data_IF_035541345635
#
_entry.id   IF_035541345635
#
_cell.length_a   1.000
_cell.length_b   1.000
_cell.length_c   1.000
_cell.angle_alpha   90.00
_cell.angle_beta   90.00
_cell.angle_gamma   90.00
#
_symmetry.space_group_name_H-M   'P 1'
#
loop_
_entity.id
_entity.type
_entity.pdbx_description
1 polymer ?
2 non-polymer ?
3 non-polymer ?
4 non-polymer ?
5 non-polymer ?
6 water ?
#
# COMPACT_ATOMS: atom_id res chain seq x y z
N UNK A 23 -11.28 -2.45 2.74
CA UNK A 23 -10.84 -3.69 3.39
C UNK A 23 -11.69 -4.09 4.59
N UNK A 24 -11.10 -4.94 5.44
CA UNK A 24 -11.66 -5.29 6.73
C UNK A 24 -10.81 -4.75 7.88
N UNK A 25 -9.99 -3.74 7.63
CA UNK A 25 -9.03 -3.30 8.62
C UNK A 25 -9.65 -2.66 9.84
N UNK A 26 -8.84 -2.57 10.90
CA UNK A 26 -9.14 -1.74 12.07
C UNK A 26 -7.92 -0.89 12.39
N UNK A 27 -8.18 0.36 12.78
CA UNK A 27 -7.14 1.39 12.82
C UNK A 27 -7.24 2.12 14.16
N UNK A 28 -6.09 2.30 14.81
CA UNK A 28 -6.00 2.92 16.12
C UNK A 28 -4.97 4.04 16.08
N UNK A 29 -5.24 5.10 16.86
CA UNK A 29 -4.24 6.16 17.08
C UNK A 29 -3.27 5.69 18.16
N UNK A 30 -1.99 5.96 17.98
CA UNK A 30 -0.99 5.71 19.04
C UNK A 30 -0.37 7.06 19.40
N UNK A 31 -0.47 7.44 20.68
CA UNK A 31 0.16 8.66 21.22
C UNK A 31 1.31 8.27 22.13
N UNK A 32 2.46 8.92 21.91
CA UNK A 32 3.67 8.66 22.69
C UNK A 32 4.14 9.95 23.35
N UNK A 33 4.58 9.84 24.60
CA UNK A 33 5.34 10.90 25.27
C UNK A 33 6.83 10.72 25.07
N UNK A 34 7.24 9.86 24.14
CA UNK A 34 8.66 9.54 23.98
C UNK A 34 8.93 9.35 22.50
N UNK A 35 9.71 10.26 21.93
CA UNK A 35 10.24 10.08 20.59
C UNK A 35 11.32 9.00 20.55
N UNK A 36 12.09 8.85 21.62
CA UNK A 36 13.06 7.76 21.72
C UNK A 36 12.39 6.40 21.58
N UNK A 37 11.28 6.18 22.31
CA UNK A 37 10.59 4.90 22.17
C UNK A 37 10.11 4.65 20.74
N UNK A 38 9.79 5.71 19.99
CA UNK A 38 9.39 5.53 18.60
C UNK A 38 10.57 5.05 17.77
N UNK A 39 11.73 5.71 17.94
CA UNK A 39 12.94 5.27 17.26
C UNK A 39 13.23 3.80 17.57
N UNK A 40 13.13 3.40 18.85
CA UNK A 40 13.39 2.02 19.20
C UNK A 40 12.38 1.08 18.52
N UNK A 41 11.11 1.49 18.48
CA UNK A 41 10.06 0.71 17.84
C UNK A 41 10.28 0.56 16.34
N UNK A 42 10.73 1.62 15.67
CA UNK A 42 11.10 1.51 14.26
C UNK A 42 12.34 0.64 14.11
N UNK A 43 13.27 0.70 15.06
CA UNK A 43 14.48 -0.10 14.93
C UNK A 43 14.18 -1.59 15.11
N UNK A 44 13.31 -1.95 16.07
CA UNK A 44 13.15 -3.35 16.44
C UNK A 44 11.76 -3.92 16.22
N UNK A 45 10.81 -3.14 15.69
CA UNK A 45 9.50 -3.67 15.26
C UNK A 45 8.71 -4.23 16.44
N UNK A 46 8.69 -3.47 17.53
CA UNK A 46 7.94 -3.80 18.74
C UNK A 46 7.31 -2.53 19.28
N UNK A 47 6.23 -2.70 20.03
CA UNK A 47 5.58 -1.60 20.73
C UNK A 47 4.95 -2.14 22.01
N UNK A 48 4.51 -1.22 22.86
CA UNK A 48 3.78 -1.56 24.07
C UNK A 48 3.00 -0.32 24.49
N UNK A 49 1.74 -0.53 24.91
CA UNK A 49 0.83 0.53 25.34
C UNK A 49 0.59 0.36 26.84
N UNK A 50 -0.35 1.13 27.38
CA UNK A 50 -0.74 0.93 28.77
C UNK A 50 -1.34 -0.47 28.92
N UNK A 51 -1.70 -0.84 30.16
CA UNK A 51 -2.49 -2.04 30.34
C UNK A 51 -3.82 -1.93 29.59
N UNK A 52 -4.58 -0.88 29.89
CA UNK A 52 -5.83 -0.63 29.19
C UNK A 52 -5.63 -0.58 27.67
N UNK A 53 -4.53 0.04 27.23
CA UNK A 53 -4.28 0.13 25.80
C UNK A 53 -3.90 -1.21 25.18
N UNK A 54 -3.06 -1.98 25.87
CA UNK A 54 -2.73 -3.33 25.39
C UNK A 54 -3.99 -4.18 25.27
N UNK A 55 -4.89 -4.09 26.23
CA UNK A 55 -6.07 -4.93 26.20
C UNK A 55 -6.97 -4.56 25.02
N UNK A 56 -7.12 -3.26 24.76
CA UNK A 56 -7.87 -2.79 23.59
C UNK A 56 -7.27 -3.35 22.30
N UNK A 57 -5.95 -3.25 22.14
CA UNK A 57 -5.35 -3.69 20.88
C UNK A 57 -5.28 -5.20 20.79
N UNK A 58 -5.16 -5.88 21.93
CA UNK A 58 -5.10 -7.33 21.94
C UNK A 58 -6.42 -7.91 21.46
N UNK A 59 -7.53 -7.48 22.07
CA UNK A 59 -8.86 -7.94 21.67
C UNK A 59 -9.11 -7.72 20.19
N UNK A 60 -8.75 -6.54 19.68
CA UNK A 60 -9.02 -6.23 18.27
C UNK A 60 -8.21 -7.14 17.36
N UNK A 61 -6.95 -7.38 17.72
CA UNK A 61 -6.09 -8.23 16.88
C UNK A 61 -6.60 -9.66 16.88
N UNK A 62 -6.89 -10.19 18.07
CA UNK A 62 -7.30 -11.58 18.16
C UNK A 62 -8.65 -11.80 17.47
N UNK A 63 -9.65 -10.96 17.74
CA UNK A 63 -10.96 -11.16 17.13
C UNK A 63 -10.92 -10.96 15.63
N UNK A 64 -9.84 -10.41 15.10
CA UNK A 64 -9.67 -10.22 13.68
C UNK A 64 -9.35 -11.53 12.96
N UNK A 65 -8.71 -12.48 13.65
CA UNK A 65 -8.49 -13.84 13.16
C UNK A 65 -7.61 -13.91 11.91
N UNK A 66 -6.94 -12.82 11.54
CA UNK A 66 -6.24 -12.76 10.28
C UNK A 66 -7.09 -12.34 9.11
N UNK A 67 -8.34 -11.92 9.33
CA UNK A 67 -9.20 -11.49 8.23
C UNK A 67 -8.72 -10.18 7.61
N UNK A 68 -8.17 -9.28 8.43
CA UNK A 68 -7.72 -7.99 7.96
C UNK A 68 -6.62 -7.40 8.83
N UNK A 69 -6.11 -6.23 8.45
CA UNK A 69 -4.98 -5.65 9.18
C UNK A 69 -5.43 -4.76 10.33
N UNK A 70 -4.64 -4.74 11.39
CA UNK A 70 -4.74 -3.72 12.44
C UNK A 70 -3.64 -2.70 12.15
N UNK A 71 -4.05 -1.48 11.82
CA UNK A 71 -3.10 -0.40 11.58
C UNK A 71 -3.03 0.53 12.79
N UNK A 72 -1.86 1.12 12.98
CA UNK A 72 -1.54 1.96 14.13
C UNK A 72 -0.98 3.27 13.58
N UNK A 73 -1.62 4.38 13.94
CA UNK A 73 -1.21 5.71 13.47
C UNK A 73 -0.50 6.41 14.62
N UNK A 74 0.80 6.65 14.46
CA UNK A 74 1.66 7.12 15.53
C UNK A 74 1.75 8.65 15.51
N UNK A 75 1.62 9.26 16.69
CA UNK A 75 1.92 10.69 16.87
C UNK A 75 2.60 10.89 18.23
N UNK A 76 3.68 11.69 18.24
CA UNK A 76 4.30 12.09 19.48
C UNK A 76 3.59 13.32 20.04
N UNK A 77 3.18 13.24 21.30
CA UNK A 77 2.49 14.31 22.02
C UNK A 77 3.25 15.63 21.92
N UNK A 78 2.53 16.70 21.60
CA UNK A 78 3.09 18.02 21.46
C UNK A 78 3.88 18.27 20.19
N UNK A 79 4.07 17.26 19.34
CA UNK A 79 4.92 17.45 18.17
C UNK A 79 4.22 18.17 17.02
N UNK A 80 2.88 18.23 17.01
CA UNK A 80 2.19 18.83 15.89
C UNK A 80 2.23 18.05 14.58
N UNK A 81 2.61 16.77 14.62
CA UNK A 81 2.62 16.00 13.40
C UNK A 81 2.53 14.51 13.73
N UNK A 82 1.98 13.74 12.79
CA UNK A 82 2.00 12.29 12.86
C UNK A 82 3.31 11.86 12.26
N UNK A 83 3.82 10.71 12.70
CA UNK A 83 5.16 10.33 12.29
C UNK A 83 5.24 8.98 11.60
N UNK A 84 4.12 8.28 11.45
CA UNK A 84 4.12 7.15 10.55
C UNK A 84 3.00 6.18 10.88
N UNK A 85 3.08 5.04 10.21
CA UNK A 85 2.03 4.03 10.21
C UNK A 85 2.71 2.68 10.39
N UNK A 86 2.12 1.83 11.21
CA UNK A 86 2.64 0.50 11.38
C UNK A 86 1.48 -0.46 11.51
N UNK A 87 1.71 -1.72 11.14
CA UNK A 87 0.73 -2.80 11.31
C UNK A 87 1.07 -3.62 12.55
N UNK A 88 0.04 -3.93 13.33
CA UNK A 88 0.20 -4.85 14.45
C UNK A 88 0.43 -6.26 13.89
N UNK A 89 1.46 -6.94 14.38
CA UNK A 89 1.89 -8.19 13.77
C UNK A 89 1.90 -9.36 14.73
N UNK A 90 1.39 -9.20 15.95
CA UNK A 90 1.32 -10.32 16.89
C UNK A 90 0.34 -9.97 17.99
N UNK A 91 -0.05 -10.99 18.74
CA UNK A 91 -0.81 -10.78 19.96
C UNK A 91 0.08 -10.11 21.00
N UNK A 92 -0.50 -9.79 22.15
CA UNK A 92 0.22 -9.12 23.23
C UNK A 92 0.78 -10.16 24.19
N UNK A 93 2.09 -10.07 24.44
CA UNK A 93 2.79 -10.86 25.45
C UNK A 93 3.01 -9.98 26.68
N UNK A 94 2.31 -10.28 27.78
CA UNK A 94 2.33 -9.41 28.95
C UNK A 94 3.49 -9.68 29.90
N UNK A 95 4.36 -10.65 29.64
CA UNK A 95 5.42 -11.01 30.58
C UNK A 95 6.72 -11.01 29.79
N UNK A 96 7.42 -9.86 29.79
CA UNK A 96 8.63 -9.70 28.99
C UNK A 96 9.64 -8.85 29.77
N UNK A 97 10.82 -8.67 29.18
CA UNK A 97 11.91 -8.03 29.87
C UNK A 97 11.52 -6.62 30.29
N UNK A 98 11.75 -6.30 31.57
CA UNK A 98 11.39 -5.00 32.11
C UNK A 98 12.42 -3.96 31.69
N UNK A 99 11.99 -2.71 31.63
CA UNK A 99 12.89 -1.59 31.49
C UNK A 99 13.53 -1.40 30.14
N UNK A 100 12.90 -1.88 29.06
CA UNK A 100 13.51 -1.69 27.74
C UNK A 100 13.19 -0.33 27.12
N UNK A 101 12.25 0.42 27.67
CA UNK A 101 11.84 1.67 27.08
C UNK A 101 12.46 2.84 27.84
N UNK A 102 12.05 4.05 27.48
CA UNK A 102 12.51 5.24 28.19
C UNK A 102 12.06 5.21 29.66
N UNK A 103 10.82 4.78 29.91
CA UNK A 103 10.28 4.62 31.26
C UNK A 103 10.02 3.15 31.57
N UNK A 104 9.90 2.86 32.87
CA UNK A 104 9.67 1.51 33.39
C UNK A 104 8.20 1.11 33.45
N UNK A 105 7.27 2.04 33.31
CA UNK A 105 5.87 1.69 33.57
C UNK A 105 5.32 0.62 32.63
N UNK A 106 5.96 0.34 31.49
CA UNK A 106 5.37 -0.54 30.48
C UNK A 106 5.57 -2.01 30.84
N UNK A 107 4.48 -2.76 30.82
CA UNK A 107 4.54 -4.21 31.00
C UNK A 107 4.09 -4.86 29.71
N UNK A 108 4.98 -5.58 29.06
CA UNK A 108 4.61 -6.43 27.96
C UNK A 108 5.18 -5.95 26.64
N UNK A 109 4.76 -6.63 25.56
CA UNK A 109 5.31 -6.35 24.24
C UNK A 109 4.39 -6.89 23.15
N UNK A 110 4.45 -6.28 21.96
CA UNK A 110 3.88 -6.93 20.80
C UNK A 110 4.66 -6.49 19.58
N UNK A 111 4.54 -7.27 18.51
CA UNK A 111 5.29 -6.94 17.31
C UNK A 111 4.48 -6.06 16.38
N UNK A 112 5.20 -5.28 15.58
CA UNK A 112 4.62 -4.38 14.60
C UNK A 112 5.50 -4.47 13.36
N UNK A 113 4.96 -3.96 12.26
CA UNK A 113 5.72 -3.78 11.03
C UNK A 113 5.43 -2.37 10.55
N UNK A 114 6.46 -1.54 10.53
CA UNK A 114 6.31 -0.15 10.12
C UNK A 114 6.18 -0.04 8.61
N UNK A 115 5.19 0.73 8.17
CA UNK A 115 4.76 0.82 6.79
C UNK A 115 5.17 2.15 6.17
N UNK A 116 4.93 3.24 6.88
CA UNK A 116 5.39 4.56 6.51
C UNK A 116 6.10 5.18 7.70
N UNK A 117 7.23 5.82 7.45
CA UNK A 117 7.96 6.59 8.45
C UNK A 117 8.15 7.99 7.88
N UNK A 118 7.20 8.88 8.15
CA UNK A 118 7.26 10.25 7.63
C UNK A 118 6.46 11.21 8.49
N UNK A 119 6.94 12.45 8.55
CA UNK A 119 6.31 13.50 9.35
C UNK A 119 5.23 14.19 8.52
N UNK A 120 3.99 14.16 9.02
CA UNK A 120 2.84 14.76 8.35
C UNK A 120 2.19 15.76 9.28
N UNK A 121 2.21 17.05 8.96
CA UNK A 121 1.71 18.05 9.90
C UNK A 121 0.22 17.87 10.21
N UNK A 122 -0.15 18.12 11.47
CA UNK A 122 -1.53 17.97 11.90
C UNK A 122 -2.49 18.81 11.07
N UNK A 123 -2.00 19.91 10.48
CA UNK A 123 -2.82 20.75 9.60
C UNK A 123 -3.34 19.98 8.40
N UNK A 124 -2.66 18.91 7.99
CA UNK A 124 -3.11 18.07 6.87
C UNK A 124 -4.23 17.11 7.25
N UNK A 125 -4.50 16.92 8.55
CA UNK A 125 -5.41 15.87 9.00
C UNK A 125 -6.54 16.39 9.86
N UNK A 126 -6.51 17.67 10.22
CA UNK A 126 -7.39 18.18 11.27
C UNK A 126 -8.83 18.24 10.81
N UNK A 127 -9.06 18.35 9.51
CA UNK A 127 -10.44 18.35 9.02
C UNK A 127 -11.14 17.02 9.27
N UNK A 128 -10.40 15.92 9.30
CA UNK A 128 -11.01 14.61 9.52
C UNK A 128 -11.48 14.49 10.97
N UNK A 129 -12.77 14.32 11.16
CA UNK A 129 -13.36 14.22 12.49
C UNK A 129 -13.93 12.83 12.73
N UNK A 130 -14.00 12.44 14.00
CA UNK A 130 -14.38 11.08 14.39
C UNK A 130 -15.78 11.07 15.01
N UNK A 131 -16.75 10.50 14.30
CA UNK A 131 -18.11 10.44 14.82
C UNK A 131 -18.20 9.61 16.10
N UNK A 132 -17.22 8.75 16.37
CA UNK A 132 -17.22 8.00 17.63
C UNK A 132 -16.50 8.75 18.75
N UNK A 133 -15.89 9.89 18.45
CA UNK A 133 -15.25 10.68 19.49
C UNK A 133 -15.84 12.09 19.53
N UNK A 134 -17.17 12.18 19.68
CA UNK A 134 -17.89 13.47 19.75
C UNK A 134 -17.49 14.41 18.64
N UNK A 135 -17.19 13.84 17.47
CA UNK A 135 -16.84 14.59 16.28
C UNK A 135 -15.57 15.43 16.43
N UNK A 136 -14.70 15.11 17.39
CA UNK A 136 -13.47 15.86 17.53
C UNK A 136 -12.52 15.55 16.37
N UNK A 137 -11.57 16.45 16.08
CA UNK A 137 -10.62 16.16 15.01
C UNK A 137 -9.78 14.95 15.38
N UNK A 138 -9.42 14.17 14.36
CA UNK A 138 -8.64 12.96 14.57
C UNK A 138 -7.32 13.31 15.24
N UNK A 139 -6.80 14.52 14.97
CA UNK A 139 -5.56 15.03 15.53
C UNK A 139 -5.67 15.40 17.02
N UNK A 140 -6.84 15.28 17.64
CA UNK A 140 -7.00 15.49 19.08
C UNK A 140 -7.42 14.22 19.78
N UNK A 141 -6.91 13.08 19.33
CA UNK A 141 -7.28 11.82 19.96
C UNK A 141 -6.28 11.48 21.07
N UNK A 142 -6.72 10.63 21.99
CA UNK A 142 -5.85 10.08 23.01
C UNK A 142 -5.28 8.75 22.52
N UNK A 143 -4.41 8.15 23.34
CA UNK A 143 -3.75 6.90 22.98
C UNK A 143 -4.77 5.78 22.78
N UNK A 144 -4.64 5.04 21.67
CA UNK A 144 -5.45 3.88 21.30
C UNK A 144 -6.92 4.21 21.03
N UNK A 145 -7.25 5.48 20.81
CA UNK A 145 -8.51 5.85 20.16
C UNK A 145 -8.70 5.10 18.84
N UNK A 146 -9.86 4.45 18.67
CA UNK A 146 -10.13 3.74 17.41
C UNK A 146 -10.79 4.69 16.41
N UNK A 147 -10.39 4.54 15.15
CA UNK A 147 -10.77 5.42 14.06
C UNK A 147 -11.76 4.69 13.15
N UNK A 148 -12.97 5.22 12.91
CA UNK A 148 -13.90 4.53 12.01
C UNK A 148 -13.29 4.34 10.63
N UNK A 149 -13.65 3.21 10.01
CA UNK A 149 -12.92 2.72 8.84
C UNK A 149 -12.81 3.76 7.74
N UNK A 150 -13.90 4.48 7.45
CA UNK A 150 -13.84 5.40 6.32
C UNK A 150 -13.07 6.66 6.66
N UNK A 151 -13.11 7.11 7.92
CA UNK A 151 -12.19 8.17 8.33
C UNK A 151 -10.74 7.67 8.29
N UNK A 152 -10.51 6.39 8.65
CA UNK A 152 -9.14 5.88 8.63
C UNK A 152 -8.58 5.84 7.21
N UNK A 153 -9.36 5.36 6.25
CA UNK A 153 -8.87 5.34 4.86
C UNK A 153 -8.59 6.76 4.39
N UNK A 154 -9.38 7.74 4.85
CA UNK A 154 -9.04 9.13 4.59
C UNK A 154 -7.66 9.48 5.14
N UNK A 155 -7.39 9.16 6.42
CA UNK A 155 -6.09 9.51 6.99
C UNK A 155 -4.96 8.81 6.24
N UNK A 156 -5.15 7.53 5.90
CA UNK A 156 -4.07 6.78 5.27
C UNK A 156 -3.74 7.33 3.89
N UNK A 157 -4.75 7.76 3.13
CA UNK A 157 -4.47 8.37 1.82
C UNK A 157 -3.59 9.61 1.97
N UNK A 158 -3.92 10.46 2.94
CA UNK A 158 -3.13 11.69 3.13
C UNK A 158 -1.71 11.36 3.58
N UNK A 159 -1.56 10.41 4.49
CA UNK A 159 -0.21 10.07 4.97
C UNK A 159 0.62 9.49 3.84
N UNK A 160 0.06 8.58 3.05
CA UNK A 160 0.83 7.94 1.98
C UNK A 160 1.25 8.96 0.93
N UNK A 161 0.38 9.89 0.58
CA UNK A 161 0.64 10.79 -0.52
C UNK A 161 1.34 12.09 -0.12
N UNK A 162 1.62 12.31 1.17
CA UNK A 162 2.12 13.62 1.59
C UNK A 162 3.54 13.86 1.08
N UNK A 163 3.79 15.08 0.59
CA UNK A 163 5.08 15.44 -0.02
C UNK A 163 5.91 16.36 0.87
N UNK B 17 9.63 1.46 1.79
CA UNK B 17 8.48 1.66 2.67
C UNK B 17 7.57 0.42 2.70
N UNK B 18 6.39 0.56 2.11
CA UNK B 18 5.31 -0.44 2.17
C UNK B 18 5.63 -1.69 1.35
N UNK B 19 6.38 -1.56 0.26
CA UNK B 19 6.53 -2.66 -0.70
C UNK B 19 7.70 -3.58 -0.41
N UNK B 20 8.57 -3.25 0.55
CA UNK B 20 9.72 -4.11 0.79
C UNK B 20 9.35 -5.45 1.43
N UNK B 21 8.20 -5.54 2.11
CA UNK B 21 7.82 -6.75 2.82
C UNK B 21 6.64 -7.46 2.17
N UNK B 22 6.49 -7.29 0.86
CA UNK B 22 5.40 -7.92 0.11
C UNK B 22 5.51 -9.44 0.17
N UNK B 23 4.48 -10.09 0.70
CA UNK B 23 4.54 -11.53 0.90
C UNK B 23 4.03 -12.29 -0.32
N UNK B 24 2.83 -11.96 -0.78
CA UNK B 24 2.25 -12.63 -1.93
C UNK B 24 1.98 -11.59 -3.01
N UNK B 25 1.62 -12.07 -4.19
CA UNK B 25 1.36 -11.12 -5.26
C UNK B 25 2.05 -11.46 -6.56
N UNK B 26 1.50 -10.95 -7.65
CA UNK B 26 2.03 -11.12 -8.99
C UNK B 26 2.08 -9.75 -9.65
N UNK B 27 3.08 -9.56 -10.51
CA UNK B 27 3.34 -8.25 -11.10
C UNK B 27 3.64 -8.43 -12.58
N UNK B 28 3.00 -7.59 -13.42
CA UNK B 28 3.11 -7.63 -14.88
C UNK B 28 3.46 -6.26 -15.44
N UNK B 29 4.28 -6.26 -16.52
CA UNK B 29 4.51 -5.09 -17.37
C UNK B 29 3.35 -4.93 -18.34
N UNK B 30 2.80 -3.72 -18.44
CA UNK B 30 1.83 -3.42 -19.48
C UNK B 30 2.47 -2.45 -20.47
N UNK B 31 2.63 -2.87 -21.72
CA UNK B 31 3.20 -2.01 -22.77
C UNK B 31 2.07 -1.58 -23.71
N UNK B 32 1.82 -0.28 -23.80
CA UNK B 32 0.77 0.27 -24.66
C UNK B 32 1.35 1.11 -25.79
N UNK B 33 0.72 1.03 -26.98
CA UNK B 33 1.10 1.91 -28.10
C UNK B 33 0.42 3.26 -28.03
N UNK B 34 -0.62 3.40 -27.22
CA UNK B 34 -1.59 4.48 -27.41
C UNK B 34 -1.76 5.28 -26.12
N UNK B 35 -1.45 6.57 -26.17
CA UNK B 35 -1.78 7.42 -25.05
C UNK B 35 -3.29 7.53 -24.82
N UNK B 36 -4.11 7.31 -25.86
CA UNK B 36 -5.56 7.28 -25.67
C UNK B 36 -5.97 6.16 -24.73
N UNK B 37 -5.36 4.99 -24.87
CA UNK B 37 -5.72 3.88 -23.99
C UNK B 37 -5.36 4.21 -22.55
N UNK B 38 -4.16 4.76 -22.33
CA UNK B 38 -3.77 5.19 -20.99
C UNK B 38 -4.80 6.19 -20.42
N UNK B 39 -5.19 7.20 -21.21
CA UNK B 39 -6.14 8.19 -20.70
C UNK B 39 -7.47 7.55 -20.36
N UNK B 40 -7.99 6.72 -21.26
CA UNK B 40 -9.25 6.03 -20.99
C UNK B 40 -9.15 5.15 -19.75
N UNK B 41 -7.99 4.51 -19.57
CA UNK B 41 -7.85 3.62 -18.42
C UNK B 41 -7.94 4.41 -17.13
N UNK B 42 -7.27 5.57 -17.09
CA UNK B 42 -7.26 6.42 -15.90
C UNK B 42 -8.64 7.02 -15.67
N UNK B 43 -9.33 7.41 -16.74
CA UNK B 43 -10.64 8.02 -16.57
C UNK B 43 -11.66 7.00 -16.05
N UNK B 44 -11.64 5.78 -16.58
CA UNK B 44 -12.71 4.83 -16.30
C UNK B 44 -12.29 3.63 -15.47
N UNK B 45 -11.02 3.54 -15.05
CA UNK B 45 -10.55 2.43 -14.22
C UNK B 45 -10.76 1.07 -14.87
N UNK B 46 -10.41 0.97 -16.16
CA UNK B 46 -10.51 -0.28 -16.91
C UNK B 46 -9.25 -0.44 -17.77
N UNK B 47 -9.02 -1.66 -18.22
CA UNK B 47 -7.96 -1.94 -19.17
C UNK B 47 -8.40 -3.08 -20.07
N UNK B 48 -7.65 -3.24 -21.17
CA UNK B 48 -7.76 -4.39 -22.01
C UNK B 48 -6.42 -4.59 -22.68
N UNK B 49 -6.02 -5.85 -22.86
CA UNK B 49 -4.81 -6.23 -23.55
C UNK B 49 -5.19 -7.03 -24.80
N UNK B 50 -4.18 -7.55 -25.51
CA UNK B 50 -4.45 -8.54 -26.56
C UNK B 50 -5.07 -9.78 -25.96
N UNK B 51 -5.48 -10.72 -26.81
CA UNK B 51 -6.08 -11.97 -26.35
C UNK B 51 -5.05 -12.81 -25.59
N UNK B 52 -3.83 -12.93 -26.14
CA UNK B 52 -2.72 -13.50 -25.37
C UNK B 52 -2.56 -12.81 -24.02
N UNK B 53 -2.58 -11.47 -24.01
CA UNK B 53 -2.40 -10.74 -22.77
C UNK B 53 -3.53 -10.96 -21.79
N UNK B 54 -4.77 -10.87 -22.28
CA UNK B 54 -5.92 -10.99 -21.40
C UNK B 54 -5.97 -12.37 -20.74
N UNK B 55 -5.61 -13.42 -21.47
CA UNK B 55 -5.66 -14.75 -20.87
C UNK B 55 -4.61 -14.88 -19.75
N UNK B 56 -3.40 -14.36 -19.98
CA UNK B 56 -2.39 -14.36 -18.93
C UNK B 56 -2.91 -13.68 -17.68
N UNK B 57 -3.28 -12.40 -17.80
CA UNK B 57 -3.73 -11.65 -16.64
C UNK B 57 -4.93 -12.32 -15.99
N UNK B 58 -5.81 -12.90 -16.81
CA UNK B 58 -7.01 -13.55 -16.29
C UNK B 58 -6.63 -14.74 -15.39
N UNK B 59 -5.78 -15.64 -15.90
CA UNK B 59 -5.32 -16.79 -15.12
C UNK B 59 -4.69 -16.36 -13.80
N UNK B 60 -3.74 -15.42 -13.86
CA UNK B 60 -3.10 -14.95 -12.63
C UNK B 60 -4.11 -14.36 -11.67
N UNK B 61 -5.00 -13.50 -12.18
CA UNK B 61 -5.99 -12.92 -11.29
C UNK B 61 -6.90 -14.00 -10.69
N UNK B 62 -7.30 -14.98 -11.50
CA UNK B 62 -8.24 -15.98 -11.01
C UNK B 62 -7.57 -16.91 -10.01
N UNK B 63 -6.41 -17.46 -10.39
CA UNK B 63 -5.67 -18.32 -9.47
C UNK B 63 -5.24 -17.57 -8.22
N UNK B 64 -5.21 -16.23 -8.26
CA UNK B 64 -4.87 -15.51 -7.05
C UNK B 64 -5.93 -15.67 -5.97
N UNK B 65 -7.20 -15.82 -6.36
CA UNK B 65 -8.33 -16.06 -5.46
C UNK B 65 -8.31 -15.13 -4.24
N UNK B 66 -8.03 -13.85 -4.47
CA UNK B 66 -8.04 -12.88 -3.39
C UNK B 66 -6.85 -12.92 -2.44
N UNK B 67 -5.89 -13.82 -2.65
CA UNK B 67 -4.81 -14.00 -1.67
C UNK B 67 -3.84 -12.82 -1.66
N UNK B 68 -3.74 -12.08 -2.75
CA UNK B 68 -2.88 -10.92 -2.80
C UNK B 68 -3.00 -10.14 -4.10
N UNK B 69 -2.26 -9.05 -4.23
CA UNK B 69 -2.50 -8.12 -5.33
C UNK B 69 -1.92 -8.63 -6.65
N UNK B 70 -2.58 -8.24 -7.74
CA UNK B 70 -2.03 -8.32 -9.10
C UNK B 70 -1.75 -6.89 -9.56
N UNK B 71 -0.47 -6.53 -9.59
CA UNK B 71 -0.04 -5.20 -10.00
C UNK B 71 0.32 -5.15 -11.47
N UNK B 72 0.24 -3.95 -12.04
CA UNK B 72 0.46 -3.70 -13.46
C UNK B 72 1.33 -2.47 -13.57
N UNK B 73 2.45 -2.59 -14.29
CA UNK B 73 3.38 -1.48 -14.50
C UNK B 73 3.28 -1.03 -15.96
N UNK B 74 2.68 0.15 -16.18
CA UNK B 74 2.39 0.67 -17.52
C UNK B 74 3.55 1.48 -18.08
N UNK B 75 3.84 1.27 -19.36
CA UNK B 75 4.74 2.13 -20.11
C UNK B 75 4.29 2.21 -21.56
N UNK B 76 4.28 3.43 -22.12
CA UNK B 76 3.93 3.61 -23.53
C UNK B 76 5.16 3.34 -24.38
N UNK B 77 5.02 2.41 -25.33
CA UNK B 77 6.09 2.08 -26.26
C UNK B 77 6.70 3.33 -26.85
N UNK B 78 8.03 3.40 -26.84
CA UNK B 78 8.79 4.52 -27.37
C UNK B 78 8.79 5.78 -26.53
N UNK B 79 8.18 5.79 -25.35
CA UNK B 79 8.03 7.04 -24.61
C UNK B 79 9.21 7.32 -23.68
N UNK B 80 10.04 6.33 -23.37
CA UNK B 80 11.20 6.56 -22.53
C UNK B 80 10.94 6.55 -21.04
N UNK B 81 9.72 6.25 -20.60
CA UNK B 81 9.42 6.22 -19.18
C UNK B 81 8.29 5.24 -18.90
N UNK B 82 8.06 4.99 -17.62
CA UNK B 82 6.85 4.33 -17.15
C UNK B 82 5.88 5.41 -16.72
N UNK B 83 4.59 5.22 -17.00
CA UNK B 83 3.61 6.26 -16.73
C UNK B 83 2.74 5.97 -15.51
N UNK B 84 2.89 4.83 -14.87
CA UNK B 84 2.15 4.59 -13.63
C UNK B 84 2.08 3.12 -13.27
N UNK B 85 1.26 2.86 -12.25
CA UNK B 85 1.10 1.54 -11.64
C UNK B 85 -0.36 1.39 -11.27
N UNK B 86 -0.96 0.26 -11.64
CA UNK B 86 -2.36 -0.02 -11.36
C UNK B 86 -2.49 -1.38 -10.69
N UNK B 87 -3.65 -1.61 -10.11
CA UNK B 87 -4.01 -2.89 -9.53
C UNK B 87 -5.18 -3.46 -10.31
N UNK B 88 -5.03 -4.69 -10.79
CA UNK B 88 -6.14 -5.41 -11.44
C UNK B 88 -7.20 -5.74 -10.40
N UNK B 89 -8.45 -5.35 -10.64
CA UNK B 89 -9.52 -5.44 -9.65
C UNK B 89 -10.68 -6.35 -10.07
N UNK B 90 -10.54 -7.12 -11.13
CA UNK B 90 -11.61 -8.01 -11.56
C UNK B 90 -11.05 -8.96 -12.60
N UNK B 91 -11.80 -10.02 -12.87
CA UNK B 91 -11.42 -10.95 -13.92
C UNK B 91 -11.71 -10.33 -15.28
N UNK B 92 -11.31 -11.00 -16.36
CA UNK B 92 -11.52 -10.48 -17.70
C UNK B 92 -12.91 -10.84 -18.17
N UNK B 93 -13.69 -9.83 -18.54
CA UNK B 93 -14.97 -9.97 -19.21
C UNK B 93 -14.71 -9.87 -20.70
N UNK B 94 -14.91 -10.97 -21.42
CA UNK B 94 -14.54 -11.04 -22.84
C UNK B 94 -15.66 -10.60 -23.79
N UNK B 95 -16.90 -10.47 -23.34
CA UNK B 95 -18.02 -10.11 -24.22
C UNK B 95 -18.45 -8.69 -23.87
N UNK B 96 -17.79 -7.73 -24.50
CA UNK B 96 -18.04 -6.32 -24.25
C UNK B 96 -18.08 -5.60 -25.59
N UNK B 97 -18.29 -4.30 -25.52
CA UNK B 97 -18.32 -3.48 -26.72
C UNK B 97 -16.91 -3.35 -27.33
N UNK B 98 -16.84 -3.47 -28.65
CA UNK B 98 -15.58 -3.35 -29.38
C UNK B 98 -15.38 -1.88 -29.81
N UNK B 99 -14.25 -1.60 -30.44
CA UNK B 99 -13.97 -0.24 -30.90
C UNK B 99 -13.69 0.77 -29.81
N UNK B 100 -13.45 0.32 -28.59
CA UNK B 100 -13.26 1.23 -27.46
C UNK B 100 -11.79 1.60 -27.31
N UNK B 101 -10.87 0.73 -27.73
CA UNK B 101 -9.44 0.93 -27.61
C UNK B 101 -8.82 1.26 -28.98
N UNK B 102 -7.52 1.59 -28.98
CA UNK B 102 -6.87 2.05 -30.21
C UNK B 102 -6.94 0.99 -31.31
N UNK B 103 -6.65 -0.27 -30.97
CA UNK B 103 -6.97 -1.40 -31.85
C UNK B 103 -8.47 -1.63 -31.80
N UNK B 104 -9.18 -1.14 -32.81
CA UNK B 104 -10.65 -1.15 -32.78
C UNK B 104 -11.27 -2.54 -32.70
N UNK B 105 -10.49 -3.61 -32.76
CA UNK B 105 -11.04 -4.96 -32.69
C UNK B 105 -11.04 -5.55 -31.29
N UNK B 106 -10.26 -4.99 -30.37
CA UNK B 106 -10.25 -5.52 -29.01
C UNK B 106 -11.64 -5.40 -28.39
N UNK B 107 -12.13 -6.50 -27.82
CA UNK B 107 -13.48 -6.53 -27.26
C UNK B 107 -13.50 -6.89 -25.78
N UNK B 108 -12.32 -7.06 -25.13
CA UNK B 108 -12.30 -7.40 -23.73
C UNK B 108 -12.25 -6.19 -22.79
N UNK B 109 -12.47 -6.45 -21.49
CA UNK B 109 -12.43 -5.41 -20.47
C UNK B 109 -12.17 -6.03 -19.11
N UNK B 110 -11.38 -5.35 -18.28
CA UNK B 110 -11.34 -5.70 -16.87
C UNK B 110 -11.04 -4.45 -16.08
N UNK B 111 -11.40 -4.48 -14.80
CA UNK B 111 -11.31 -3.34 -13.92
C UNK B 111 -9.91 -3.21 -13.33
N UNK B 112 -9.57 -1.98 -12.97
CA UNK B 112 -8.27 -1.67 -12.38
C UNK B 112 -8.47 -0.52 -11.43
N UNK B 113 -7.56 -0.37 -10.49
CA UNK B 113 -7.44 0.84 -9.70
C UNK B 113 -6.04 1.39 -9.91
N UNK B 114 -5.95 2.66 -10.26
CA UNK B 114 -4.65 3.29 -10.43
C UNK B 114 -4.10 3.77 -9.09
N UNK B 115 -2.85 3.42 -8.83
CA UNK B 115 -2.21 3.71 -7.55
C UNK B 115 -1.27 4.89 -7.67
N UNK B 116 -0.36 4.83 -8.64
CA UNK B 116 0.51 5.94 -8.99
C UNK B 116 0.25 6.32 -10.43
N UNK B 117 0.24 7.62 -10.70
CA UNK B 117 0.22 8.14 -12.07
C UNK B 117 1.38 9.13 -12.17
N UNK B 118 2.56 8.63 -12.53
CA UNK B 118 3.71 9.51 -12.67
C UNK B 118 4.65 8.93 -13.72
N UNK B 119 5.33 9.83 -14.42
CA UNK B 119 6.28 9.45 -15.46
C UNK B 119 7.66 9.29 -14.85
N UNK B 120 8.15 8.05 -14.84
CA UNK B 120 9.42 7.68 -14.23
C UNK B 120 10.38 7.24 -15.33
N UNK B 121 11.46 7.98 -15.59
CA UNK B 121 12.33 7.68 -16.74
C UNK B 121 12.90 6.27 -16.67
N UNK B 122 13.17 5.70 -17.86
CA UNK B 122 13.69 4.35 -17.94
C UNK B 122 15.09 4.23 -17.36
N UNK B 123 15.89 5.29 -17.51
CA UNK B 123 17.25 5.29 -16.95
C UNK B 123 17.24 4.92 -15.47
N UNK B 124 16.31 5.51 -14.72
CA UNK B 124 16.08 5.19 -13.31
C UNK B 124 15.72 3.73 -13.06
N UNK B 125 15.59 2.93 -14.12
CA UNK B 125 15.08 1.57 -13.96
C UNK B 125 15.80 0.51 -14.76
N UNK B 126 16.54 0.86 -15.82
CA UNK B 126 17.19 -0.17 -16.63
C UNK B 126 18.11 -1.06 -15.81
N UNK B 127 18.63 -0.56 -14.69
CA UNK B 127 19.54 -1.37 -13.88
C UNK B 127 18.86 -2.57 -13.22
N UNK B 128 17.54 -2.69 -13.32
CA UNK B 128 16.81 -3.86 -12.82
C UNK B 128 16.58 -4.82 -13.98
N UNK B 129 17.05 -6.06 -13.83
CA UNK B 129 17.03 -7.06 -14.88
C UNK B 129 16.19 -8.25 -14.44
N UNK B 130 15.68 -9.01 -15.41
CA UNK B 130 14.69 -10.07 -15.15
C UNK B 130 15.29 -11.42 -15.53
N UNK B 131 15.30 -12.35 -14.57
CA UNK B 131 15.90 -13.66 -14.86
C UNK B 131 14.99 -14.53 -15.71
N UNK B 132 13.69 -14.32 -15.65
CA UNK B 132 12.80 -15.07 -16.54
C UNK B 132 12.78 -14.49 -17.95
N UNK B 133 13.45 -13.35 -18.18
CA UNK B 133 13.50 -12.68 -19.48
C UNK B 133 14.93 -12.61 -20.01
N UNK B 134 15.70 -13.71 -19.86
CA UNK B 134 17.08 -13.78 -20.33
C UNK B 134 17.90 -12.60 -19.80
N UNK B 135 17.72 -12.29 -18.52
CA UNK B 135 18.52 -11.31 -17.78
C UNK B 135 18.42 -9.90 -18.37
N UNK B 136 17.43 -9.65 -19.23
CA UNK B 136 17.30 -8.36 -19.90
C UNK B 136 16.80 -7.28 -18.95
N UNK B 137 17.02 -6.01 -19.28
CA UNK B 137 16.48 -4.93 -18.45
C UNK B 137 14.97 -4.99 -18.41
N UNK B 138 14.40 -4.50 -17.31
CA UNK B 138 12.96 -4.55 -17.14
C UNK B 138 12.28 -3.56 -18.08
N UNK B 139 13.00 -2.50 -18.49
CA UNK B 139 12.46 -1.50 -19.40
C UNK B 139 12.49 -1.93 -20.85
N UNK B 140 12.88 -3.17 -21.13
CA UNK B 140 12.79 -3.73 -22.47
C UNK B 140 11.94 -4.98 -22.46
N UNK B 141 10.88 -4.97 -21.66
CA UNK B 141 9.94 -6.09 -21.67
C UNK B 141 8.86 -5.86 -22.72
N UNK B 142 8.22 -6.95 -23.13
CA UNK B 142 7.05 -6.88 -23.98
C UNK B 142 5.77 -6.88 -23.12
N UNK B 143 4.62 -6.73 -23.77
CA UNK B 143 3.36 -6.55 -23.05
C UNK B 143 3.00 -7.82 -22.29
N UNK B 144 2.66 -7.65 -21.02
CA UNK B 144 2.33 -8.73 -20.08
C UNK B 144 3.54 -9.63 -19.81
N UNK B 145 4.75 -9.07 -19.88
CA UNK B 145 5.90 -9.77 -19.31
C UNK B 145 5.69 -9.88 -17.81
N UNK B 146 5.74 -11.09 -17.25
CA UNK B 146 5.61 -11.20 -15.80
C UNK B 146 6.93 -10.88 -15.11
N UNK B 147 6.84 -10.27 -13.95
CA UNK B 147 8.00 -9.76 -13.22
C UNK B 147 8.13 -10.54 -11.92
N UNK B 148 9.29 -11.16 -11.66
CA UNK B 148 9.48 -11.90 -10.41
C UNK B 148 9.31 -11.00 -9.19
N UNK B 149 8.66 -11.55 -8.16
CA UNK B 149 8.23 -10.73 -7.03
C UNK B 149 9.40 -9.95 -6.43
N UNK B 150 10.60 -10.54 -6.41
CA UNK B 150 11.70 -9.85 -5.75
C UNK B 150 12.21 -8.70 -6.61
N UNK B 151 12.29 -8.89 -7.93
CA UNK B 151 12.58 -7.74 -8.79
C UNK B 151 11.45 -6.72 -8.77
N UNK B 152 10.21 -7.19 -8.62
CA UNK B 152 9.06 -6.28 -8.63
C UNK B 152 9.09 -5.32 -7.45
N UNK B 153 9.43 -5.80 -6.25
CA UNK B 153 9.56 -4.89 -5.11
C UNK B 153 10.60 -3.80 -5.39
N UNK B 154 11.69 -4.17 -6.09
CA UNK B 154 12.68 -3.17 -6.47
C UNK B 154 12.09 -2.12 -7.40
N UNK B 155 11.27 -2.55 -8.38
CA UNK B 155 10.67 -1.60 -9.33
C UNK B 155 9.68 -0.68 -8.62
N UNK B 156 8.83 -1.26 -7.78
CA UNK B 156 7.78 -0.47 -7.12
C UNK B 156 8.38 0.57 -6.19
N UNK B 157 9.39 0.18 -5.40
CA UNK B 157 10.03 1.12 -4.49
C UNK B 157 10.53 2.36 -5.24
N UNK B 158 11.20 2.13 -6.37
CA UNK B 158 11.73 3.23 -7.17
C UNK B 158 10.61 4.11 -7.72
N UNK B 159 9.55 3.50 -8.26
CA UNK B 159 8.46 4.29 -8.83
C UNK B 159 7.77 5.11 -7.74
N UNK B 160 7.59 4.52 -6.55
CA UNK B 160 6.89 5.19 -5.46
C UNK B 160 7.49 6.55 -5.15
N UNK B 161 8.83 6.65 -5.15
CA UNK B 161 9.55 7.78 -4.57
C UNK B 161 10.23 8.66 -5.62
N UNK B 162 9.75 8.67 -6.86
CA UNK B 162 10.34 9.54 -7.88
C UNK B 162 9.69 10.92 -7.83
N UNK B 163 10.49 11.95 -8.05
CA UNK B 163 10.01 13.33 -8.14
C UNK B 163 9.91 13.82 -9.59
#
# INVERSE_FOLDING_TARGET
MGSSYHHHHHHSSGENLYFQHMKHGRVFIIKSYSEDDIHRSIKYNIWCSTEHGNKRLDAAYRSMNGKGPVYLLFSVNGSGHFCGVAEMKSAVDYNTCAGVWSQDKWKGRFDVRWIFVKDVPNSQLRHIRLENNENKPVTNSRDTQEVPLEKAKQVLKIIASYKHTTS
MGSSYHHHHHHSSGENLYFQHMKHGRVFIIKSYSEDDIHRSIKYNIWCSTEHGNKRLDAAYRSMNGKGPVYLLFSVNGSGHFCGVAEMKSAVDYNTCAGVWSQDKWKGRFDVRWIFVKDVPNSQLRHIRLENNENKPVTNSRDTQEVPLEKAKQVLKIIASYKHTTS
#
